data_IF_473150837913
#
_entry.id   IF_473150837913
#
_cell.length_a   1.000
_cell.length_b   1.000
_cell.length_c   1.000
_cell.angle_alpha   90.00
_cell.angle_beta   90.00
_cell.angle_gamma   90.00
#
_symmetry.space_group_name_H-M   'P 1'
#
loop_
_entity.id
_entity.type
_entity.pdbx_description
1 polymer ?
#
# COMPACT_ATOMS: atom_id res chain seq x y z
N UNK A 1 39.89 0.35 8.56
CA UNK A 1 38.22 1.08 8.55
C UNK A 1 37.67 0.05 8.24
N UNK A 2 36.03 0.05 9.27
CA UNK A 2 35.28 -1.05 9.19
C UNK A 2 34.69 -0.08 8.10
N UNK A 3 33.79 -0.95 7.51
CA UNK A 3 32.56 -0.91 6.16
C UNK A 3 31.49 -0.08 6.55
N UNK A 4 31.28 0.48 8.23
CA UNK A 4 30.62 0.62 9.06
C UNK A 4 30.80 2.60 9.24
N UNK A 5 32.47 2.38 8.97
CA UNK A 5 33.02 3.68 10.04
C UNK A 5 33.10 4.34 7.96
N UNK A 6 33.07 4.07 7.17
CA UNK A 6 33.36 4.58 5.65
C UNK A 6 32.05 4.87 5.20
N UNK A 7 30.57 4.38 5.82
CA UNK A 7 29.52 4.53 5.61
C UNK A 7 28.81 5.93 6.46
N UNK A 8 29.52 5.95 7.59
CA UNK A 8 29.37 6.92 8.63
C UNK A 8 30.05 8.35 8.02
N UNK A 9 31.37 7.88 7.79
CA UNK A 9 31.73 9.07 7.23
C UNK A 9 31.60 10.09 5.92
N UNK A 10 30.77 8.76 4.82
CA UNK A 10 30.06 9.43 3.15
C UNK A 10 28.56 9.72 4.04
N UNK A 11 28.15 9.23 4.54
CA UNK A 11 26.73 9.81 5.07
C UNK A 11 27.17 11.66 6.31
N UNK A 12 27.99 11.46 6.54
CA UNK A 12 28.19 12.84 7.07
C UNK A 12 28.63 14.05 5.93
N UNK A 13 29.25 13.87 4.69
CA UNK A 13 29.68 14.52 3.94
C UNK A 13 28.57 14.89 3.21
N UNK A 14 28.11 13.65 2.81
CA UNK A 14 26.73 14.41 2.19
C UNK A 14 25.62 15.18 2.33
N UNK A 15 25.74 14.69 3.89
CA UNK A 15 24.67 15.68 4.54
C UNK A 15 24.93 17.65 4.06
N UNK A 16 26.29 17.28 4.70
CA UNK A 16 26.80 18.84 4.48
C UNK A 16 26.49 19.31 2.86
N UNK A 17 26.00 18.74 2.13
CA UNK A 17 25.96 18.99 0.79
C UNK A 17 24.34 19.88 0.59
N UNK A 18 24.61 20.76 -0.35
CA UNK A 18 23.07 21.74 -0.36
C UNK A 18 22.17 21.16 -1.24
N UNK A 19 21.16 20.11 -0.85
CA UNK A 19 20.34 20.07 -2.03
C UNK A 19 20.45 18.65 -1.85
N UNK A 20 21.37 17.89 -1.42
CA UNK A 20 21.49 16.56 -0.78
C UNK A 20 20.16 15.94 0.02
N UNK A 21 19.35 14.99 -0.61
CA UNK A 21 18.56 14.68 0.02
C UNK A 21 17.92 15.24 0.70
N UNK A 22 16.51 16.29 -0.28
CA UNK A 22 15.94 16.87 0.44
C UNK A 22 14.87 17.01 1.16
N UNK A 23 14.59 15.92 1.23
CA UNK A 23 13.38 14.88 2.32
C UNK A 23 14.12 14.57 3.44
N UNK A 24 15.33 14.69 3.97
CA UNK A 24 15.51 13.94 5.32
C UNK A 24 14.82 15.01 5.91
N UNK A 25 14.45 14.66 7.34
CA UNK A 25 13.64 14.92 8.07
C UNK A 25 14.07 16.39 9.24
N UNK A 26 15.39 15.83 9.24
CA UNK A 26 16.52 16.44 10.19
C UNK A 26 16.79 17.84 9.62
N UNK A 27 16.57 18.18 8.13
CA UNK A 27 17.66 19.61 7.71
C UNK A 27 17.46 21.02 7.22
N UNK A 28 15.91 20.88 7.69
CA UNK A 28 14.93 21.88 7.65
C UNK A 28 14.18 22.75 9.07
N UNK A 29 14.70 23.94 9.23
CA UNK A 29 13.42 24.11 10.04
C UNK A 29 12.39 24.97 9.38
N UNK A 30 11.05 24.68 9.60
CA UNK A 30 10.18 25.03 8.82
C UNK A 30 9.53 26.46 9.97
N UNK A 31 9.83 27.56 8.22
CA UNK A 31 9.23 28.47 8.38
C UNK A 31 8.21 29.27 8.18
N UNK A 32 6.98 29.34 8.85
CA UNK A 32 5.84 30.10 8.92
C UNK A 32 5.65 30.67 7.47
N UNK A 33 5.39 30.44 6.35
CA UNK A 33 4.67 31.58 5.01
C UNK A 33 5.87 31.42 4.34
N UNK A 34 6.92 30.73 4.31
CA UNK A 34 8.27 30.45 3.55
C UNK A 34 8.36 29.08 3.21
N UNK A 35 8.40 27.95 4.24
CA UNK A 35 8.50 26.99 3.72
C UNK A 35 7.67 26.46 3.07
N UNK A 36 7.40 25.69 1.75
CA UNK A 36 6.51 24.29 1.11
C UNK A 36 5.97 23.45 2.43
N UNK A 37 4.89 23.38 2.21
CA UNK A 37 3.76 21.88 3.05
C UNK A 37 3.96 21.29 1.62
N UNK A 38 4.63 19.87 1.86
CA UNK A 38 4.54 19.08 0.58
C UNK A 38 2.90 18.21 1.02
N UNK A 39 2.37 17.87 -0.07
CA UNK A 39 0.87 16.88 -0.06
C UNK A 39 1.80 15.48 0.61
N UNK A 40 2.90 14.97 0.64
CA UNK A 40 3.32 13.46 1.06
C UNK A 40 4.82 14.09 0.66
N UNK A 41 5.48 12.90 1.52
CA UNK A 41 7.12 12.99 1.39
C UNK A 41 7.56 11.45 2.37
N UNK A 42 8.50 10.57 1.89
CA UNK A 42 8.80 9.77 3.03
C UNK A 42 9.83 10.43 4.14
N UNK A 43 9.49 10.12 5.18
CA UNK A 43 9.66 10.53 6.38
C UNK A 43 11.11 8.85 6.48
N UNK A 44 12.42 9.72 6.38
CA UNK A 44 13.65 8.68 6.63
C UNK A 44 14.89 9.73 7.03
N UNK A 45 15.85 9.13 8.00
CA UNK A 45 17.30 9.72 8.11
C UNK A 45 18.45 8.79 7.85
N UNK A 46 19.47 9.11 8.55
CA UNK A 46 20.75 8.52 8.43
C UNK A 46 20.33 6.60 8.39
N UNK A 47 19.53 6.09 9.14
CA UNK A 47 19.62 4.83 9.15
C UNK A 47 18.83 3.94 8.20
N UNK A 48 17.98 4.55 7.31
CA UNK A 48 17.40 4.10 6.23
C UNK A 48 18.44 3.93 5.25
N UNK A 49 19.26 4.94 5.43
CA UNK A 49 20.63 5.61 3.87
C UNK A 49 21.52 4.60 4.47
N UNK A 50 21.76 4.14 5.80
CA UNK A 50 23.16 3.08 6.46
C UNK A 50 22.65 1.64 6.16
N UNK A 51 21.31 1.36 6.23
CA UNK A 51 20.77 0.05 5.80
C UNK A 51 20.58 -0.12 4.38
N UNK A 52 20.37 0.55 3.72
CA UNK A 52 20.17 0.77 2.13
C UNK A 52 22.01 0.02 1.64
N UNK A 53 22.85 0.87 2.07
CA UNK A 53 24.33 0.63 1.70
C UNK A 53 24.92 -0.64 1.93
N UNK A 54 24.75 -1.04 3.51
CA UNK A 54 25.22 -2.11 4.11
C UNK A 54 24.47 -3.35 3.11
N UNK A 55 23.07 -3.09 3.10
CA UNK A 55 22.45 -4.50 2.04
C UNK A 55 23.20 -4.38 0.87
N UNK A 56 23.07 -3.28 -0.13
CA UNK A 56 24.24 -3.59 -1.17
C UNK A 56 25.71 -3.94 -1.14
N UNK A 57 26.04 -3.42 -0.18
CA UNK A 57 27.57 -4.20 0.17
C UNK A 57 27.46 -5.70 0.25
N UNK A 58 26.84 -6.03 1.09
CA UNK A 58 26.40 -7.68 1.94
C UNK A 58 25.95 -7.99 0.43
N UNK A 59 25.17 -7.75 -0.04
CA UNK A 59 24.51 -8.76 -1.41
C UNK A 59 24.86 -9.35 -2.05
N UNK A 60 24.70 -10.68 -2.33
CA UNK A 60 25.59 -11.45 -3.39
C UNK A 60 24.72 -11.34 -4.65
N UNK A 61 23.44 -10.46 -4.82
CA UNK A 61 22.90 -10.46 -6.03
C UNK A 61 21.77 -9.13 -5.64
N UNK A 62 21.92 -8.35 -7.04
CA UNK A 62 20.24 -7.33 -7.32
C UNK A 62 19.37 -7.82 -7.33
N UNK A 63 18.69 -8.70 -6.49
CA UNK A 63 17.27 -9.02 -6.52
C UNK A 63 17.19 -9.28 -5.10
N UNK A 64 15.72 -10.11 -4.62
CA UNK A 64 15.38 -10.23 -3.72
C UNK A 64 15.94 -11.12 -2.98
N UNK A 65 16.20 -10.82 -1.70
CA UNK A 65 17.50 -11.61 -0.79
C UNK A 65 16.93 -11.53 0.49
N UNK A 66 17.69 -11.64 1.39
CA UNK A 66 17.39 -11.84 3.03
C UNK A 66 16.75 -11.32 3.43
N UNK A 67 16.93 -9.25 3.19
CA UNK A 67 16.22 -8.22 3.81
C UNK A 67 14.73 -8.42 3.90
N UNK A 68 14.75 -9.11 2.31
CA UNK A 68 13.16 -9.10 1.46
C UNK A 68 12.31 -10.28 2.49
N UNK A 69 13.19 -11.26 2.38
CA UNK A 69 12.29 -12.30 3.19
C UNK A 69 12.43 -12.12 4.69
N UNK A 70 13.38 -11.50 5.82
CA UNK A 70 13.11 -10.47 6.72
C UNK A 70 12.07 -9.50 7.09
N UNK A 71 11.64 -8.99 6.32
CA UNK A 71 10.60 -7.95 6.27
C UNK A 71 9.11 -8.86 5.94
N UNK A 72 9.13 -9.74 4.65
CA UNK A 72 7.51 -10.56 4.99
C UNK A 72 7.51 -11.48 5.96
N UNK A 73 8.18 -11.69 6.62
CA UNK A 73 7.90 -12.71 7.87
C UNK A 73 7.33 -11.67 9.09
N UNK A 74 8.40 -10.54 9.20
CA UNK A 74 7.91 -9.47 10.06
C UNK A 74 6.43 -8.56 10.17
N UNK A 75 6.69 -8.42 8.82
CA UNK A 75 5.31 -7.89 8.34
C UNK A 75 4.10 -8.75 8.91
N UNK A 76 3.86 -10.01 8.00
CA UNK A 76 2.97 -10.84 8.02
C UNK A 76 2.80 -11.10 9.75
N UNK A 77 3.40 -11.62 10.17
CA UNK A 77 3.52 -11.86 11.95
C UNK A 77 2.56 -10.33 12.58
N UNK A 78 3.36 -9.04 12.09
CA UNK A 78 2.42 -8.13 12.63
C UNK A 78 1.06 -7.73 12.67
N UNK A 79 0.73 -8.26 11.89
CA UNK A 79 -0.82 -8.13 11.01
C UNK A 79 -2.05 -9.36 10.73
N UNK A 80 -0.70 -10.20 11.78
CA UNK A 80 -1.46 -11.91 11.98
C UNK A 80 -1.65 -12.35 10.59
N UNK A 81 -1.37 -12.35 9.23
CA UNK A 81 -1.38 -13.10 8.01
C UNK A 81 -0.64 -14.29 8.24
N UNK A 82 -0.69 -14.92 7.46
CA UNK A 82 -0.24 -16.61 7.24
C UNK A 82 1.68 -16.23 6.52
N UNK A 83 1.27 -15.51 5.63
CA UNK A 83 2.63 -15.18 4.99
C UNK A 83 1.93 -13.49 4.16
N UNK A 84 3.01 -13.07 3.73
CA UNK A 84 3.47 -11.68 2.98
C UNK A 84 4.42 -11.79 1.45
N UNK A 85 3.91 -10.96 0.79
CA UNK A 85 4.91 -11.18 -0.47
C UNK A 85 5.23 -9.85 -1.29
N UNK A 86 6.53 -9.32 -1.36
CA UNK A 86 6.73 -8.00 -1.30
C UNK A 86 7.39 -8.17 -2.70
N UNK A 87 6.54 -7.00 -3.57
CA UNK A 87 7.09 -5.76 -4.70
C UNK A 87 7.18 -5.04 -5.27
N UNK A 88 6.95 -4.58 -6.05
CA UNK A 88 8.14 -3.43 -6.27
C UNK A 88 7.41 -2.20 -6.00
N UNK A 89 6.11 -2.23 -6.21
CA UNK A 89 5.29 -1.26 -5.38
C UNK A 89 3.71 -1.59 -5.26
N UNK A 90 2.98 -0.80 -5.02
CA UNK A 90 1.93 -0.72 -4.08
C UNK A 90 0.55 -1.28 -5.51
N UNK A 91 0.72 -0.73 -6.83
CA UNK A 91 0.26 -1.29 -8.30
C UNK A 91 0.38 -2.76 -8.33
N UNK A 92 1.43 -2.61 -8.34
CA UNK A 92 1.77 -4.28 -8.77
C UNK A 92 1.40 -5.39 -7.51
N UNK A 93 1.55 -5.05 -6.25
CA UNK A 93 0.62 -5.47 -5.23
C UNK A 93 -0.78 -5.81 -5.32
N UNK A 94 -1.80 -4.82 -6.07
CA UNK A 94 -3.20 -4.76 -6.39
C UNK A 94 -3.23 -6.02 -7.40
N UNK A 95 -2.44 -5.97 -8.23
CA UNK A 95 -2.78 -6.57 -9.71
C UNK A 95 -2.49 -8.28 -9.43
N UNK A 96 -1.16 -8.26 -8.82
CA UNK A 96 -1.00 -9.65 -8.26
C UNK A 96 -1.91 -9.90 -6.89
N UNK A 97 -2.41 -9.10 -6.96
CA UNK A 97 -3.97 -9.73 -5.66
C UNK A 97 -5.03 -9.96 -6.03
N UNK A 98 -5.22 -9.40 -7.02
CA UNK A 98 -6.41 -9.62 -7.82
C UNK A 98 -6.48 -11.05 -8.88
N UNK A 99 -4.79 -11.30 -9.08
CA UNK A 99 -5.01 -12.20 -9.84
C UNK A 99 -4.74 -13.27 -9.18
N UNK A 100 -4.21 -13.24 -7.94
CA UNK A 100 -4.42 -14.54 -7.51
C UNK A 100 -5.49 -14.96 -6.63
N UNK A 101 -6.58 -14.15 -6.31
CA UNK A 101 -8.03 -14.34 -5.86
C UNK A 101 -8.93 -14.99 -6.79
N UNK A 102 -8.66 -14.11 -7.93
CA UNK A 102 -9.34 -15.14 -9.14
C UNK A 102 -9.04 -16.48 -9.56
N UNK A 103 -7.44 -17.10 -9.74
CA UNK A 103 -6.84 -18.32 -9.70
C UNK A 103 -7.50 -18.83 -8.31
N UNK A 104 -7.56 -18.95 -7.13
CA UNK A 104 -7.81 -18.81 -6.04
C UNK A 104 -8.94 -19.83 -5.74
N UNK A 105 -10.28 -18.65 -6.24
CA UNK A 105 -11.58 -18.79 -5.76
C UNK A 105 -12.22 -19.10 -7.05
N UNK A 106 -11.82 -19.78 -8.55
CA UNK A 106 -12.41 -19.77 -10.02
C UNK A 106 -13.05 -18.41 -10.34
N UNK A 107 -12.88 -17.52 -10.44
CA UNK A 107 -13.26 -16.52 -10.25
C UNK A 107 -13.53 -16.55 -12.39
N UNK A 108 -14.42 -16.24 -12.73
CA UNK A 108 -14.81 -15.58 -14.65
C UNK A 108 -14.58 -14.36 -15.05
N UNK A 109 -14.29 -14.34 -16.29
CA UNK A 109 -13.89 -13.12 -16.84
C UNK A 109 -15.63 -12.69 -16.84
N UNK A 110 -15.43 -11.42 -16.61
CA UNK A 110 -16.86 -10.41 -16.39
C UNK A 110 -17.57 -10.88 -14.86
N UNK A 111 -16.84 -12.05 -14.02
CA UNK A 111 -16.92 -11.58 -12.06
C UNK A 111 -16.84 -9.81 -12.08
N UNK A 112 -17.69 -9.92 -11.11
CA UNK A 112 -17.86 -8.55 -10.50
C UNK A 112 -16.83 -8.39 -8.94
N UNK A 113 -16.31 -6.86 -8.88
CA UNK A 113 -15.81 -6.26 -7.98
C UNK A 113 -16.09 -4.83 -7.39
N UNK A 114 -17.19 -4.94 -6.34
CA UNK A 114 -17.34 -3.83 -5.83
C UNK A 114 -16.26 -2.57 -5.86
N UNK A 115 -16.15 -1.27 -6.01
CA UNK A 115 -15.31 -0.53 -5.65
C UNK A 115 -15.29 0.73 -5.75
N UNK A 116 -15.05 1.64 -4.81
CA UNK A 116 -15.47 3.28 -4.76
C UNK A 116 -14.94 4.13 -6.10
N UNK A 117 -15.98 4.93 -6.44
CA UNK A 117 -15.78 5.88 -7.75
C UNK A 117 -14.18 7.16 -7.15
N UNK A 118 -14.26 6.93 -6.06
CA UNK A 118 -13.21 7.94 -5.20
C UNK A 118 -11.49 6.88 -4.83
N UNK A 119 -10.86 6.91 -5.47
CA UNK A 119 -9.46 5.86 -5.01
C UNK A 119 -7.93 6.43 -6.27
N UNK A 120 -7.47 5.65 -5.72
CA UNK A 120 -6.29 5.68 -6.74
C UNK A 120 -6.60 4.54 -8.09
N UNK A 121 -6.32 5.08 -9.37
CA UNK A 121 -6.46 4.05 -10.42
C UNK A 121 -6.14 2.93 -10.39
N UNK A 122 -4.88 2.40 -9.63
CA UNK A 122 -4.40 0.90 -9.47
C UNK A 122 -5.06 0.28 -8.42
N UNK A 123 -5.99 0.53 -7.97
CA UNK A 123 -7.26 -0.10 -7.32
C UNK A 123 -8.15 -0.63 -8.14
N UNK A 124 -8.71 0.40 -9.08
CA UNK A 124 -9.64 -0.25 -10.38
C UNK A 124 -8.63 -1.28 -11.20
N UNK A 125 -7.67 -0.10 -11.72
CA UNK A 125 -7.03 -1.07 -13.09
C UNK A 125 -6.76 -2.57 -13.34
N UNK A 126 -6.36 -3.62 -12.22
CA UNK A 126 -6.18 -4.83 -11.76
C UNK A 126 -7.61 -5.42 -12.22
N UNK A 127 -8.52 -4.93 -11.48
CA UNK A 127 -9.93 -5.52 -11.77
C UNK A 127 -10.18 -5.77 -13.37
N UNK A 128 -10.19 -4.46 -14.19
CA UNK A 128 -10.07 -4.61 -15.77
C UNK A 128 -8.73 -5.63 -16.22
N UNK A 129 -7.93 -5.47 -16.05
CA UNK A 129 -6.82 -6.75 -16.43
C UNK A 129 -6.87 -7.82 -16.29
N UNK A 130 -7.11 -7.89 -15.39
CA UNK A 130 -7.67 -9.46 -14.88
C UNK A 130 -9.23 -10.08 -15.78
N UNK A 131 -9.73 -9.44 -16.53
CA UNK A 131 -11.04 -9.58 -17.32
C UNK A 131 -12.32 -9.77 -16.30
N UNK A 132 -11.79 -9.13 -15.21
CA UNK A 132 -13.11 -8.64 -14.55
C UNK A 132 -13.90 -7.40 -14.57
N UNK A 133 -14.88 -7.09 -14.11
CA UNK A 133 -15.66 -5.92 -13.93
C UNK A 133 -16.11 -5.18 -12.60
N UNK A 134 -15.28 -3.89 -12.89
CA UNK A 134 -15.94 -3.05 -11.54
C UNK A 134 -16.71 -2.80 -11.43
N UNK A 135 -17.63 -2.67 -10.44
CA UNK A 135 -18.84 -1.97 -10.21
C UNK A 135 -19.10 -0.58 -9.06
N UNK A 136 -19.30 0.10 -9.81
CA UNK A 136 -18.89 1.59 -8.37
C UNK A 136 -20.05 2.21 -7.87
N UNK A 137 -19.47 2.37 -6.43
CA UNK A 137 -20.25 2.52 -5.56
C UNK A 137 -19.78 3.87 -5.44
N UNK A 138 -21.04 5.38 -4.89
CA UNK A 138 -20.97 6.39 -4.34
C UNK A 138 -19.96 6.47 -2.89
N UNK A 139 -19.47 7.80 -2.75
CA UNK A 139 -18.75 7.91 -1.27
C UNK A 139 -20.17 9.12 -0.60
N UNK A 140 -20.05 8.73 0.68
CA UNK A 140 -20.44 9.94 2.04
C UNK A 140 -19.58 10.54 1.56
N UNK A 141 -19.79 12.10 1.74
CA UNK A 141 -19.22 12.92 2.34
C UNK A 141 -18.62 13.75 3.35
N UNK A 142 -18.91 12.78 4.24
CA UNK A 142 -18.56 12.94 5.87
C UNK A 142 -17.32 12.17 5.90
N UNK A 143 -16.90 11.24 5.56
CA UNK A 143 -15.27 10.46 5.89
C UNK A 143 -14.89 9.76 4.47
N UNK A 144 -15.53 10.79 3.22
CA UNK A 144 -15.20 10.05 1.63
C UNK A 144 -14.90 8.65 0.99
N UNK A 145 -14.93 8.06 2.48
CA UNK A 145 -15.44 6.33 2.17
C UNK A 145 -16.81 5.76 1.34
N UNK A 146 -16.50 5.12 0.47
CA UNK A 146 -17.85 4.11 -0.01
C UNK A 146 -19.60 4.63 1.19
N UNK A 147 -20.85 4.36 0.40
CA UNK A 147 -21.99 4.32 1.51
C UNK A 147 -21.97 2.48 1.45
N UNK A 148 -22.41 2.60 2.39
CA UNK A 148 -22.15 1.22 2.76
C UNK A 148 -23.10 0.80 2.44
N UNK A 149 -24.69 1.87 2.55
CA UNK A 149 -26.10 1.05 2.20
C UNK A 149 -25.49 0.47 0.80
N UNK A 150 -25.26 1.41 -0.53
CA UNK A 150 -25.46 1.52 -1.86
C UNK A 150 -24.03 0.10 -2.09
N UNK A 151 -23.34 -0.45 -1.35
CA UNK A 151 -22.36 -1.56 -1.00
C UNK A 151 -23.57 -2.92 -1.33
N UNK A 152 -24.33 -2.92 -0.07
CA UNK A 152 -25.33 -3.93 -0.32
C UNK A 152 -26.12 -4.23 -1.39
N UNK A 153 -26.45 -2.93 -1.70
CA UNK A 153 -27.28 -2.68 -2.98
C UNK A 153 -26.59 -2.96 -4.73
N UNK A 154 -25.72 -2.68 -4.84
CA UNK A 154 -24.72 -3.49 -5.83
C UNK A 154 -24.64 -4.60 -5.62
N UNK A 155 -24.68 -5.63 -4.96
CA UNK A 155 -24.39 -7.08 -4.84
C UNK A 155 -25.42 -7.78 -5.66
N UNK A 156 -24.55 -8.62 -6.71
CA UNK A 156 -25.19 -9.34 -7.95
C UNK A 156 -24.82 -11.06 -7.49
N UNK A 157 -25.23 -11.81 -8.27
CA UNK A 157 -24.82 -13.29 -8.28
C UNK A 157 -23.66 -13.32 -8.66
N UNK A 158 -23.36 -12.29 -9.44
CA UNK A 158 -21.54 -12.52 -9.91
C UNK A 158 -20.27 -11.53 -9.73
N UNK A 159 -20.94 -10.79 -8.23
CA UNK A 159 -20.10 -10.14 -7.34
C UNK A 159 -19.39 -11.56 -6.15
N UNK A 160 -17.93 -11.05 -6.48
CA UNK A 160 -17.03 -11.80 -5.79
C UNK A 160 -16.07 -11.32 -4.83
N UNK A 161 -16.58 -9.87 -4.84
CA UNK A 161 -15.55 -9.28 -3.64
C UNK A 161 -15.97 -7.38 -3.79
N UNK A 162 -15.78 -6.77 -2.75
CA UNK A 162 -15.44 -5.61 -2.27
C UNK A 162 -13.85 -5.03 -1.98
N UNK A 163 -13.46 -4.28 -3.26
CA UNK A 163 -12.17 -3.47 -3.40
C UNK A 163 -11.98 -2.68 -2.36
N UNK A 164 -11.89 -2.49 -0.97
CA UNK A 164 -11.44 -1.13 -0.03
C UNK A 164 -10.46 -0.22 -0.80
N UNK A 165 -10.40 1.02 -0.64
CA UNK A 165 -9.25 1.67 -0.29
C UNK A 165 -9.87 3.16 0.41
N UNK A 166 -8.83 2.95 2.17
CA UNK A 166 -9.49 4.09 2.80
C UNK A 166 -8.87 5.05 2.72
N UNK A 167 -9.82 6.22 1.42
CA UNK A 167 -9.05 7.66 1.39
C UNK A 167 -8.13 8.28 2.60
N UNK A 168 -7.21 8.96 1.95
CA UNK A 168 -6.37 9.58 2.89
C UNK A 168 -6.03 8.78 4.47
N UNK A 169 -6.34 7.74 4.56
CA UNK A 169 -6.24 6.67 5.56
C UNK A 169 -7.40 7.18 6.72
N UNK A 170 -8.60 7.73 6.10
CA UNK A 170 -9.89 7.41 6.98
C UNK A 170 -10.24 5.82 7.11
N UNK A 171 -10.18 5.90 7.98
CA UNK A 171 -10.96 3.92 8.02
C UNK A 171 -12.24 4.14 7.82
N UNK A 172 -13.13 3.32 7.14
CA UNK A 172 -14.56 3.45 7.15
C UNK A 172 -15.46 1.91 8.18
N UNK A 173 -16.32 2.22 8.09
CA UNK A 173 -17.28 1.13 8.81
C UNK A 173 -16.73 -0.06 8.51
N UNK A 174 -15.77 -0.47 9.14
CA UNK A 174 -15.23 -2.19 8.50
C UNK A 174 -15.92 -3.04 9.05
N UNK A 175 -16.87 -3.09 10.14
CA UNK A 175 -17.46 -4.49 10.71
C UNK A 175 -18.79 -4.39 10.01
N UNK A 176 -19.49 -3.05 9.38
CA UNK A 176 -20.84 -3.20 8.57
C UNK A 176 -20.50 -3.98 6.93
N UNK A 177 -19.31 -3.56 6.59
CA UNK A 177 -18.63 -4.24 5.24
C UNK A 177 -18.21 -5.69 5.80
N UNK A 178 -17.67 -6.26 6.63
CA UNK A 178 -16.89 -7.58 6.83
C UNK A 178 -18.53 -8.13 7.15
N UNK A 179 -19.73 -8.03 7.55
CA UNK A 179 -20.39 -8.54 8.04
C UNK A 179 -21.48 -8.54 6.48
N UNK A 180 -21.67 -7.85 6.07
CA UNK A 180 -21.99 -7.81 4.47
C UNK A 180 -21.14 -8.73 3.38
N UNK A 181 -20.04 -8.89 3.58
CA UNK A 181 -18.99 -9.61 2.82
C UNK A 181 -19.64 -11.28 3.30
N UNK A 182 -19.35 -12.09 4.47
CA UNK A 182 -19.42 -12.89 4.81
C UNK A 182 -21.15 -13.26 4.88
N UNK A 183 -22.22 -12.15 4.93
CA UNK A 183 -23.62 -12.90 4.67
C UNK A 183 -23.64 -13.07 2.98
N UNK A 184 -22.77 -12.57 2.13
CA UNK A 184 -22.96 -12.54 0.72
C UNK A 184 -21.95 -13.61 0.33
N UNK A 185 -20.92 -14.57 1.46
CA UNK A 185 -19.80 -14.93 1.13
C UNK A 185 -19.02 -14.76 -0.10
N UNK A 186 -18.65 -13.21 -0.17
CA UNK A 186 -17.97 -12.42 -1.01
C UNK A 186 -16.62 -12.15 -0.25
N UNK A 187 -15.25 -11.78 -0.66
CA UNK A 187 -14.51 -11.41 -0.12
C UNK A 187 -13.95 -10.41 0.09
N UNK A 188 -13.92 -9.65 1.09
CA UNK A 188 -13.34 -8.24 1.52
C UNK A 188 -11.58 -8.46 1.11
N UNK A 189 -11.53 -7.12 0.31
CA UNK A 189 -9.61 -6.64 -0.79
C UNK A 189 -9.83 -5.85 0.05
N UNK A 190 -8.26 -4.93 0.50
CA UNK A 190 -8.10 -4.15 1.02
C UNK A 190 -6.77 -3.17 0.70
N UNK A 191 -6.96 -2.14 -0.30
CA UNK A 191 -5.57 -1.16 -0.76
C UNK A 191 -5.78 -0.28 0.62
N UNK A 192 -4.55 -1.03 1.31
CA UNK A 192 -3.92 -0.18 2.49
C UNK A 192 -2.70 1.02 2.28
N UNK A 193 -2.64 1.60 0.83
CA UNK A 193 -1.80 2.15 0.95
C UNK A 193 -1.82 3.75 1.30
N UNK A 194 -2.86 4.16 1.77
CA UNK A 194 -3.01 5.43 2.50
C UNK A 194 -3.17 5.33 3.88
N UNK A 195 -3.27 4.15 4.22
CA UNK A 195 -4.07 3.56 5.71
C UNK A 195 -2.79 2.60 6.46
N UNK A 196 -2.16 1.96 6.04
CA UNK A 196 -1.13 0.96 6.62
C UNK A 196 -1.23 2.00 8.17
N UNK A 197 -1.91 1.59 9.09
CA UNK A 197 -1.52 1.73 11.03
C UNK A 197 -2.80 2.67 11.30
N UNK A 198 -3.57 2.78 10.09
CA UNK A 198 -4.71 3.80 10.47
C UNK A 198 -5.46 3.31 11.81
#
# INVERSE_FOLDING_TARGET
MSIDNIISDLLEKVQCEEGAFPYMVNKREFIPGESPVYYSGPYWDNNEIEVIFKSFLKGKWLASGEEVNKFERKFSKKFGKASSLMVNSGSSANLVMIAALKKKFGWQDGDEIIVSCVGFPTTIAPIVQNGLKPVFVDINFTDLNWDVDEVEEKISTKTRGVFSSPVLGNPYDFDAILDICERYKIQLISDNCDSLGS
#
